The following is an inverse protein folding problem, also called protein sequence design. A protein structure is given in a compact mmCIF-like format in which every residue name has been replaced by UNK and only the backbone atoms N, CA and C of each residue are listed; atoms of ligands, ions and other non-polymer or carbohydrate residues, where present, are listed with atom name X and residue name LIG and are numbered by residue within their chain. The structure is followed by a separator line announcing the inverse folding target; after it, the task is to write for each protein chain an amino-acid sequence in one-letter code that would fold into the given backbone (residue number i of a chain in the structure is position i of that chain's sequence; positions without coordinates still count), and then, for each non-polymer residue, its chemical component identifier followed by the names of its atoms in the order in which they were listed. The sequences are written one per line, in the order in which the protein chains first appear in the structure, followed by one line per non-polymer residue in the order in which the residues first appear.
data_IF_732283320268
#
_entry.id   IF_732283320268
#
_cell.length_a   1.000
_cell.length_b   1.000
_cell.length_c   1.000
_cell.angle_alpha   90.00
_cell.angle_beta   90.00
_cell.angle_gamma   90.00
#
_symmetry.space_group_name_H-M   'P 1'
#
loop_
_entity.id
_entity.type
_entity.pdbx_description
1 polymer ?
#
# COMPACT_ATOMS: atom_id res chain seq x y z
N UNK A 1 24.77 3.51 -0.88
CA UNK A 1 23.83 3.33 -0.15
C UNK A 1 23.32 2.29 0.78
N UNK A 2 22.34 2.71 1.62
CA UNK A 2 22.07 1.37 2.86
C UNK A 2 20.97 0.45 2.13
N UNK A 3 20.60 -0.66 2.34
CA UNK A 3 19.87 -1.21 1.57
C UNK A 3 18.50 -0.90 2.10
N UNK A 4 17.68 -1.31 1.39
CA UNK A 4 16.09 -0.98 1.73
C UNK A 4 15.57 -2.27 2.61
N UNK A 5 14.25 -1.02 3.19
CA UNK A 5 13.46 -2.41 3.73
C UNK A 5 12.20 -2.57 3.09
N UNK A 6 11.98 -3.60 2.50
CA UNK A 6 10.31 -3.75 1.79
C UNK A 6 9.41 -3.97 2.94
N UNK A 7 8.54 -3.91 3.07
CA UNK A 7 7.75 -3.58 4.42
C UNK A 7 5.92 -3.72 3.68
N UNK A 8 5.13 -5.17 4.33
CA UNK A 8 4.03 -5.26 4.42
C UNK A 8 3.80 -5.76 4.99
N UNK A 9 1.50 -5.29 5.10
CA UNK A 9 0.87 -5.72 6.33
C UNK A 9 0.34 -7.31 5.35
N UNK A 10 -0.05 -8.13 6.00
CA UNK A 10 -0.95 -9.37 5.59
C UNK A 10 -1.54 -9.91 7.07
N UNK A 11 -2.18 -10.68 6.06
CA UNK A 11 -3.11 -12.00 7.29
C UNK A 11 -3.94 -12.85 6.48
N UNK A 12 -4.07 -13.50 6.85
CA UNK A 12 -4.63 -15.01 6.69
C UNK A 12 -5.38 -15.53 5.32
N UNK A 13 -6.28 -14.02 5.15
CA UNK A 13 -7.04 -13.83 3.94
C UNK A 13 -6.43 -12.95 2.96
N UNK A 14 -5.15 -12.73 3.14
CA UNK A 14 -4.04 -12.14 2.61
C UNK A 14 -2.97 -12.44 2.10
N UNK A 15 -2.29 -13.79 2.55
CA UNK A 15 -1.36 -14.85 2.41
C UNK A 15 -1.10 -14.90 1.19
N UNK A 16 -1.99 -15.03 0.43
CA UNK A 16 -2.19 -15.45 -1.34
C UNK A 16 -1.42 -14.56 -1.76
N UNK A 17 -1.76 -13.04 -1.75
CA UNK A 17 -1.67 -12.09 -2.40
C UNK A 17 -0.24 -11.68 -1.83
N UNK A 18 0.23 -11.66 -0.92
CA UNK A 18 1.48 -11.41 0.16
C UNK A 18 2.73 -12.39 -0.90
N UNK A 19 2.32 -13.64 -0.65
CA UNK A 19 3.32 -14.34 -1.94
C UNK A 19 3.24 -13.76 -3.03
N UNK A 20 2.34 -13.36 -3.94
CA UNK A 20 2.34 -13.15 -5.51
C UNK A 20 3.26 -11.88 -5.45
N UNK A 21 2.87 -10.60 -4.41
CA UNK A 21 3.71 -9.85 -4.49
C UNK A 21 4.96 -9.66 -3.91
N UNK A 22 5.04 -10.49 -3.22
CA UNK A 22 6.83 -10.21 -2.45
C UNK A 22 7.55 -11.09 -4.11
N UNK A 23 6.44 -12.40 -4.79
CA UNK A 23 7.47 -13.11 -5.73
C UNK A 23 8.00 -12.20 -6.68
N UNK A 24 6.78 -11.61 -7.58
CA UNK A 24 6.28 -10.38 -8.74
C UNK A 24 7.69 -8.94 -8.02
N UNK A 25 8.02 -8.86 -7.18
CA UNK A 25 8.65 -7.56 -6.43
C UNK A 25 10.23 -8.08 -7.01
N UNK A 26 10.58 -9.48 -6.42
CA UNK A 26 11.91 -9.76 -6.50
C UNK A 26 12.35 -10.12 -7.83
N UNK A 27 11.40 -10.95 -8.40
CA UNK A 27 11.47 -11.17 -9.88
C UNK A 27 12.11 -10.20 -10.81
N UNK A 28 11.46 -9.03 -10.58
CA UNK A 28 11.57 -7.41 -11.40
C UNK A 28 12.21 -6.19 -10.84
N UNK A 29 12.84 -7.12 -9.24
CA UNK A 29 13.51 -6.12 -8.81
C UNK A 29 14.96 -6.66 -8.26
N UNK A 30 15.58 -7.15 -9.64
CA UNK A 30 16.99 -8.40 -8.71
C UNK A 30 17.90 -7.06 -7.87
N UNK A 31 17.85 -5.75 -8.06
CA UNK A 31 18.80 -4.86 -7.55
C UNK A 31 18.65 -4.82 -6.24
N UNK A 32 17.06 -5.50 -5.60
CA UNK A 32 16.72 -5.54 -3.81
C UNK A 32 17.60 -6.56 -3.11
N UNK A 33 18.85 -5.85 -2.41
CA UNK A 33 19.35 -6.98 -1.49
C UNK A 33 18.84 -6.62 0.24
N UNK A 34 17.86 -6.29 0.44
CA UNK A 34 17.36 -5.44 1.70
C UNK A 34 16.55 -6.91 2.77
N UNK A 35 16.03 -6.46 3.94
CA UNK A 35 15.19 -7.15 4.40
C UNK A 35 13.56 -7.04 4.00
N UNK A 36 12.90 -8.04 4.54
CA UNK A 36 11.70 -8.60 3.91
C UNK A 36 10.85 -8.28 4.85
N UNK A 37 9.65 -7.54 5.37
CA UNK A 37 9.40 -7.52 6.89
C UNK A 37 7.84 -7.46 6.42
N UNK A 38 7.03 -8.58 7.07
CA UNK A 38 5.49 -8.97 6.71
C UNK A 38 5.12 -8.28 8.40
N UNK A 39 4.18 -7.03 8.70
CA UNK A 39 3.82 -7.07 9.55
C UNK A 39 1.76 -7.86 9.73
N UNK A 40 1.50 -8.27 10.97
CA UNK A 40 0.51 -9.07 10.76
C UNK A 40 0.09 -8.87 12.03
N UNK A 41 -1.59 -9.07 12.30
CA UNK A 41 -1.65 -9.56 13.69
C UNK A 41 -2.34 -11.01 14.14
N UNK A 42 -2.82 -11.41 12.70
CA UNK A 42 -3.50 -13.10 12.90
C UNK A 42 -2.92 -14.43 11.89
N UNK A 43 -1.39 -13.70 11.81
CA UNK A 43 -0.72 -15.52 10.97
C UNK A 43 0.00 -16.19 12.28
N UNK A 44 -0.74 -17.44 11.56
CA UNK A 44 -0.29 -18.29 12.41
C UNK A 44 1.33 -18.73 12.36
N UNK A 45 2.06 -19.71 13.87
CA UNK A 45 3.13 -19.85 13.06
C UNK A 45 3.58 -20.40 12.26
N UNK A 46 2.60 -21.34 11.49
CA UNK A 46 2.91 -22.14 10.06
C UNK A 46 2.94 -21.06 9.21
N UNK A 47 1.91 -20.02 9.37
CA UNK A 47 2.01 -19.22 8.33
C UNK A 47 3.34 -17.93 8.33
N UNK A 48 4.10 -18.23 9.38
CA UNK A 48 5.16 -17.41 9.40
C UNK A 48 6.04 -17.96 8.95
N UNK A 49 6.26 -19.36 9.44
CA UNK A 49 7.48 -20.20 8.93
C UNK A 49 7.37 -20.37 7.40
N UNK A 50 6.20 -21.00 7.11
CA UNK A 50 6.28 -20.93 5.33
C UNK A 50 6.19 -19.84 4.93
N UNK A 51 6.00 -19.03 4.92
CA UNK A 51 6.24 -17.56 4.43
C UNK A 51 7.82 -17.56 4.39
N UNK A 52 8.85 -17.34 5.38
CA UNK A 52 9.80 -17.18 5.76
C UNK A 52 11.02 -18.17 5.35
N UNK A 53 10.24 -19.63 4.97
CA UNK A 53 11.20 -21.08 4.12
C UNK A 53 11.33 -20.35 2.67
N UNK A 54 10.14 -19.74 2.28
CA UNK A 54 9.83 -18.83 0.45
C UNK A 54 10.26 -18.12 0.49
N UNK A 55 10.87 -17.09 1.38
CA UNK A 55 11.26 -15.66 0.72
C UNK A 55 12.75 -15.53 1.78
N UNK A 56 13.81 -15.32 1.51
CA UNK A 56 15.15 -15.15 2.05
C UNK A 56 15.06 -13.95 2.39
N UNK A 57 15.71 -13.49 3.79
CA UNK A 57 15.14 -12.63 4.75
C UNK A 57 14.41 -11.77 4.98
N UNK A 58 12.99 -12.26 4.90
CA UNK A 58 11.84 -12.32 5.31
C UNK A 58 11.63 -12.87 7.00
N UNK A 59 11.28 -11.66 7.38
CA UNK A 59 10.46 -11.54 8.99
C UNK A 59 9.36 -11.64 8.92
N UNK A 60 8.77 -12.17 10.22
CA UNK A 60 7.21 -11.58 10.27
C UNK A 60 7.45 -10.86 11.84
N UNK A 61 5.90 -9.91 11.91
CA UNK A 61 6.54 -9.42 13.27
C UNK A 61 5.04 -8.53 13.61
N UNK A 62 4.78 -8.56 14.90
CA UNK A 62 3.51 -7.60 15.21
C UNK A 62 4.21 -6.22 15.09
N UNK A 63 3.19 -5.67 14.98
CA UNK A 63 3.31 -3.99 15.44
C UNK A 63 3.83 -3.83 16.55
N UNK A 64 4.65 -2.47 16.46
CA UNK A 64 4.68 -2.02 18.32
C UNK A 64 3.52 -2.13 19.08
N UNK A 65 3.69 -2.17 20.16
CA UNK A 65 3.01 -1.86 21.60
C UNK A 65 2.16 -0.73 21.55
N UNK A 66 3.09 0.04 21.32
CA UNK A 66 2.42 1.40 21.03
C UNK A 66 1.55 1.91 20.37
N UNK A 67 1.80 1.38 19.11
CA UNK A 67 0.78 1.57 17.82
C UNK A 67 -0.20 0.75 17.86
N UNK A 68 -0.08 -0.81 18.59
CA UNK A 68 -1.26 -1.40 18.59
C UNK A 68 -2.01 -0.93 19.50
N UNK A 69 -1.88 -0.36 20.79
CA UNK A 69 -2.79 0.10 22.10
C UNK A 69 -3.28 1.47 21.65
N UNK A 70 -2.36 2.63 20.25
CA UNK A 70 -3.11 3.43 20.11
C UNK A 70 -4.11 3.55 18.94
N UNK A 71 -3.78 2.43 18.37
CA UNK A 71 -5.26 1.53 17.08
C UNK A 71 -6.14 1.17 17.90
N UNK A 72 -5.76 0.31 18.92
CA UNK A 72 -6.97 -0.33 19.42
C UNK A 72 -7.93 0.87 20.57
N UNK A 73 -7.03 1.88 21.31
CA UNK A 73 -8.16 2.79 21.36
C UNK A 73 -9.06 3.37 20.27
N UNK A 74 -8.41 3.81 19.20
CA UNK A 74 -9.24 4.41 17.84
C UNK A 74 -10.25 3.82 17.71
N UNK A 75 -10.25 2.41 17.36
CA UNK A 75 -11.09 1.43 17.04
C UNK A 75 -11.72 1.07 18.03
N UNK A 76 -11.65 1.46 19.59
CA UNK A 76 -12.82 1.65 20.46
C UNK A 76 -14.14 2.57 20.29
N UNK A 77 -13.24 3.36 20.33
CA UNK A 77 -14.04 4.58 20.16
C UNK A 77 -14.90 5.18 18.53
N UNK A 78 -14.38 4.20 17.66
CA UNK A 78 -14.84 4.65 15.92
C UNK A 78 -15.11 2.92 15.57
N UNK A 79 -16.05 1.89 16.40
CA UNK A 79 -16.21 0.66 15.90
C UNK A 79 -16.16 0.66 14.38
N UNK A 80 -16.65 1.40 13.45
CA UNK A 80 -16.62 1.49 11.99
C UNK A 80 -15.26 0.78 11.57
N UNK A 81 -14.20 1.06 12.34
CA UNK A 81 -12.98 0.70 11.72
C UNK A 81 -12.40 -0.61 11.96
N UNK A 82 -13.26 -0.85 13.01
CA UNK A 82 -12.81 -2.72 13.45
C UNK A 82 -12.99 -3.74 11.93
N UNK A 83 -13.38 -3.47 11.33
CA UNK A 83 -12.85 -4.23 9.99
C UNK A 83 -11.67 -3.62 9.51
N UNK A 84 -11.26 -2.73 9.51
CA UNK A 84 -10.43 -1.97 8.56
C UNK A 84 -8.49 -2.11 9.70
N UNK A 85 -8.81 -2.16 10.94
CA UNK A 85 -7.93 -2.23 11.99
C UNK A 85 -6.34 -2.71 11.54
N UNK A 86 -6.04 -3.65 10.87
CA UNK A 86 -5.03 -3.93 10.37
C UNK A 86 -4.59 -3.33 9.12
N UNK A 87 -4.97 -2.88 8.50
CA UNK A 87 -4.20 -1.48 7.35
C UNK A 87 -3.74 -0.14 8.33
N UNK A 88 -4.08 -0.24 9.54
CA UNK A 88 -2.98 1.07 10.61
C UNK A 88 -1.80 0.12 10.74
N UNK A 89 -1.51 -1.09 10.96
CA UNK A 89 -0.09 -1.82 10.91
C UNK A 89 1.07 -1.31 9.92
N UNK A 90 0.43 -0.27 8.68
CA UNK A 90 1.44 -0.30 7.90
C UNK A 90 2.23 1.10 8.46
N UNK A 91 1.53 1.90 9.07
CA UNK A 91 2.31 3.05 9.84
C UNK A 91 3.36 2.49 10.94
N UNK A 92 3.86 1.29 11.03
CA UNK A 92 5.00 0.83 11.94
C UNK A 92 6.11 1.29 10.85
N UNK A 93 5.98 0.98 9.66
CA UNK A 93 7.08 1.21 8.47
C UNK A 93 7.64 2.67 8.68
N UNK A 94 6.95 3.79 9.64
CA UNK A 94 7.66 4.59 10.60
C UNK A 94 8.77 5.22 11.55
N UNK A 95 8.22 3.59 11.73
CA UNK A 95 8.67 3.47 13.62
C UNK A 95 10.10 2.40 13.61
N UNK A 96 9.82 2.01 12.08
CA UNK A 96 10.74 0.88 12.23
C UNK A 96 12.52 1.54 12.11
N UNK A 97 13.21 1.21 13.47
CA UNK A 97 14.83 1.50 13.69
C UNK A 97 15.39 0.69 12.47
N UNK A 98 15.98 0.74 11.33
CA UNK A 98 15.94 0.06 10.13
C UNK A 98 17.18 0.90 9.13
N UNK A 99 18.24 0.89 8.96
CA UNK A 99 18.86 2.26 8.13
C UNK A 99 18.42 1.87 6.30
N UNK A 100 18.23 3.75 5.85
CA UNK A 100 18.00 3.19 4.74
C UNK A 100 16.52 3.39 4.46
N UNK A 101 16.07 3.65 3.49
CA UNK A 101 14.75 4.01 2.83
C UNK A 101 13.78 2.44 3.29
N UNK A 102 12.25 2.71 2.85
CA UNK A 102 11.62 2.03 3.57
C UNK A 102 11.11 2.05 2.56
N UNK A 103 10.24 0.57 1.65
CA UNK A 103 9.46 0.54 0.69
C UNK A 103 8.43 -0.11 1.14
N UNK A 104 7.27 0.66 1.53
CA UNK A 104 5.70 0.22 1.64
C UNK A 104 5.05 -0.50 0.76
N UNK A 105 4.47 -1.55 0.95
CA UNK A 105 3.79 -2.56 -0.56
C UNK A 105 2.77 -3.04 0.39
N UNK A 106 1.40 -2.55 -0.02
CA UNK A 106 0.05 -3.68 0.19
C UNK A 106 0.32 -4.34 -0.55
N UNK A 107 -0.42 -5.96 0.28
CA UNK A 107 -0.13 -7.06 -0.10
C UNK A 107 -1.00 -7.82 -1.43
N UNK A 108 -1.62 -6.51 -1.77
CA UNK A 108 -2.57 -6.69 -3.09
C UNK A 108 -2.03 -6.15 -4.34
N UNK A 109 -0.49 -5.77 -4.50
CA UNK A 109 0.19 -5.58 -5.17
C UNK A 109 0.97 -6.53 -6.58
N UNK A 110 0.57 -6.22 -7.64
CA UNK A 110 1.72 -7.11 -8.67
C UNK A 110 2.69 -5.99 -9.17
N UNK A 111 3.99 -6.67 -9.22
CA UNK A 111 5.12 -5.53 -9.55
C UNK A 111 5.31 -6.33 -11.10
N UNK A 112 5.40 -5.59 -11.92
CA UNK A 112 5.81 -5.86 -13.43
C UNK A 112 6.82 -5.67 -13.97
N UNK A 113 7.67 -4.40 -13.39
CA UNK A 113 8.58 -4.18 -13.76
C UNK A 113 9.41 -3.35 -12.54
N UNK A 114 10.83 -2.93 -12.80
CA UNK A 114 11.54 -2.57 -11.60
C UNK A 114 11.00 -0.85 -11.49
N UNK A 115 11.38 -0.81 -10.07
CA UNK A 115 10.67 0.83 -9.17
C UNK A 115 12.07 1.39 -8.85
N UNK A 116 13.38 0.56 -9.12
CA UNK A 116 14.19 1.67 -8.80
C UNK A 116 14.80 3.17 -8.87
N UNK A 117 14.17 3.31 -9.91
CA UNK A 117 14.09 4.85 -9.73
C UNK A 117 13.30 5.73 -9.07
N UNK A 118 12.54 5.18 -8.27
CA UNK A 118 11.66 5.45 -7.01
C UNK A 118 12.40 5.91 -6.06
N UNK A 119 13.95 5.23 -5.17
CA UNK A 119 14.72 5.18 -4.78
C UNK A 119 15.62 6.18 -4.93
N UNK A 120 15.53 6.67 -5.90
CA UNK A 120 16.33 7.95 -6.56
C UNK A 120 16.15 9.22 -5.90
N UNK A 121 14.76 9.18 -6.03
CA UNK A 121 14.14 10.96 -5.21
C UNK A 121 14.98 11.41 -3.54
N UNK A 122 15.29 12.43 -3.66
CA UNK A 122 15.31 13.14 -2.24
C UNK A 122 13.91 13.01 -1.77
N UNK A 123 12.79 13.32 -1.73
CA UNK A 123 11.86 13.47 -1.14
C UNK A 123 11.71 12.56 0.19
N UNK A 124 10.99 13.56 1.45
CA UNK A 124 10.61 12.11 2.69
C UNK A 124 9.79 11.03 2.27
N UNK A 125 8.42 11.47 1.02
CA UNK A 125 7.85 10.50 0.43
C UNK A 125 7.69 10.59 -0.78
N UNK A 126 7.60 9.24 -1.72
CA UNK A 126 6.97 9.41 -2.97
C UNK A 126 6.03 7.89 -2.94
N UNK A 127 4.93 8.32 -3.85
CA UNK A 127 3.86 8.17 -3.79
C UNK A 127 3.20 8.52 -5.48
N UNK A 128 2.19 7.49 -6.00
CA UNK A 128 1.30 7.73 -6.72
C UNK A 128 0.16 8.62 -6.74
N UNK A 129 -0.54 9.52 -7.34
CA UNK A 129 -1.74 10.07 -6.77
C UNK A 129 -3.03 9.42 -6.76
N UNK A 130 -3.42 9.53 -5.41
CA UNK A 130 -4.60 9.17 -5.56
C UNK A 130 -5.96 9.13 -6.31
N UNK A 131 -6.86 8.24 -5.73
CA UNK A 131 -8.12 8.33 -6.77
C UNK A 131 -9.04 9.62 -6.84
N UNK A 132 -8.96 10.54 -6.59
CA UNK A 132 -9.59 12.08 -6.02
C UNK A 132 -8.70 12.82 -7.04
N UNK A 133 -7.49 12.44 -6.95
CA UNK A 133 -6.50 13.32 -7.85
C UNK A 133 -6.94 12.97 -9.33
N UNK A 134 -6.86 11.56 -9.62
CA UNK A 134 -6.89 10.71 -10.64
C UNK A 134 -8.44 10.85 -11.29
N UNK A 135 -9.35 11.94 -10.21
CA UNK A 135 -10.74 12.67 -10.87
C UNK A 135 -10.76 13.97 -11.12
N UNK A 136 -9.63 14.64 -11.25
CA UNK A 136 -9.08 16.02 -10.87
C UNK A 136 -9.87 16.69 -9.75
N UNK A 137 -10.26 15.66 -8.75
CA UNK A 137 -10.34 16.64 -7.52
C UNK A 137 -9.78 16.59 -6.81
N UNK A 138 -9.46 16.96 -5.48
CA UNK A 138 -8.49 16.70 -4.41
C UNK A 138 -8.97 16.87 -2.94
N UNK A 139 -8.23 16.58 -2.07
CA UNK A 139 -8.74 16.18 -0.81
C UNK A 139 -8.86 17.64 0.17
N UNK A 140 -9.59 17.92 0.48
CA UNK A 140 -9.43 18.82 1.90
C UNK A 140 -8.56 18.31 2.97
N UNK A 141 -7.89 19.59 3.16
CA UNK A 141 -6.57 19.76 4.02
C UNK A 141 -6.79 18.70 5.64
N UNK A 142 -8.18 19.42 6.05
CA UNK A 142 -8.26 18.99 7.78
C UNK A 142 -8.90 17.73 7.36
N UNK A 143 -10.32 17.62 6.66
CA UNK A 143 -11.23 16.57 6.93
C UNK A 143 -10.93 15.19 5.97
N UNK A 144 -9.87 15.68 4.58
CA UNK A 144 -9.57 14.33 3.79
C UNK A 144 -11.02 14.14 2.88
N UNK A 145 -12.23 14.96 3.11
CA UNK A 145 -12.72 14.64 1.83
C UNK A 145 -12.49 15.18 0.53
N UNK A 146 -13.18 14.54 -0.24
CA UNK A 146 -13.04 14.63 -1.88
C UNK A 146 -14.02 16.10 -2.48
N UNK A 147 -13.29 16.80 -2.73
CA UNK A 147 -13.75 17.96 -3.05
C UNK A 147 -13.53 18.92 -4.52
N UNK A 148 -13.97 20.03 -5.42
CA UNK A 148 -13.07 19.96 -5.97
C UNK A 148 -12.00 20.59 -6.26
N UNK A 149 -11.12 20.65 -7.16
CA UNK A 149 -9.94 21.15 -6.99
C UNK A 149 -9.74 22.42 -7.04
N UNK A 150 -8.98 23.68 -6.48
CA UNK A 150 -8.88 24.60 -6.43
C UNK A 150 -7.70 24.91 -6.78
N UNK A 151 -7.31 26.42 -7.16
CA UNK A 151 -5.86 26.51 -7.98
C UNK A 151 -4.55 26.25 -6.16
N UNK A 152 -5.16 26.29 -5.75
CA UNK A 152 -3.53 25.67 -4.22
C UNK A 152 -3.89 24.24 -3.78
N UNK A 153 -4.43 23.61 -5.02
CA UNK A 153 -4.66 22.10 -4.66
C UNK A 153 -3.30 21.22 -3.92
N UNK A 154 -3.62 21.13 -2.83
CA UNK A 154 -2.67 19.94 -2.03
C UNK A 154 -2.63 18.46 -2.64
N UNK A 155 -1.62 17.83 -2.67
CA UNK A 155 -1.17 16.62 -3.14
C UNK A 155 -1.84 15.53 -2.18
N UNK A 156 -2.60 14.76 -2.95
CA UNK A 156 -2.82 13.44 -1.82
C UNK A 156 -2.64 12.37 -2.54
N UNK A 157 -2.45 11.04 -2.33
CA UNK A 157 -1.59 10.05 -2.51
C UNK A 157 -2.39 8.77 -2.67
N UNK A 158 -2.45 7.46 -3.13
CA UNK A 158 -2.59 6.46 -2.69
C UNK A 158 -1.37 5.67 -1.56
N UNK A 159 -1.91 5.01 -0.83
CA UNK A 159 -0.81 4.27 0.25
C UNK A 159 -0.65 2.99 -0.05
N UNK A 160 -1.02 2.58 -1.21
CA UNK A 160 -0.65 1.24 -1.54
C UNK A 160 0.59 1.42 -1.75
N UNK A 161 1.87 1.64 -2.29
CA UNK A 161 2.86 1.80 -2.30
C UNK A 161 3.44 3.02 -2.18
N UNK A 162 4.77 3.12 -1.21
CA UNK A 162 5.19 4.28 -0.77
C UNK A 162 6.62 3.92 -0.88
N UNK A 163 7.49 5.06 -1.29
CA UNK A 163 9.01 4.77 -0.73
C UNK A 163 9.23 5.88 0.30
N UNK A 164 10.11 5.40 1.52
CA UNK A 164 9.76 6.84 2.49
C UNK A 164 11.41 6.97 2.92
N UNK A 165 11.60 7.98 3.54
CA UNK A 165 12.89 8.22 4.12
C UNK A 165 12.68 8.66 5.53
N UNK A 166 11.98 7.65 6.20
CA UNK A 166 11.58 8.99 7.90
C UNK A 166 12.70 8.90 9.00
N UNK A 167 12.34 10.14 9.23
CA UNK A 167 13.24 10.96 10.16
C UNK A 167 12.51 10.85 11.36
N UNK A 168 12.77 11.05 12.50
CA UNK A 168 12.32 11.05 14.17
C UNK A 168 11.76 11.82 14.00
N UNK A 169 11.26 13.02 13.23
CA UNK A 169 10.27 13.93 13.62
C UNK A 169 8.96 13.39 13.19
N UNK A 170 9.01 12.85 11.77
CA UNK A 170 7.81 11.94 11.62
C UNK A 170 7.09 11.19 12.39
N UNK A 171 8.10 10.38 12.55
CA UNK A 171 8.57 9.21 14.15
C UNK A 171 6.63 10.08 14.86
N UNK A 172 7.33 11.43 15.52
CA UNK A 172 6.51 11.17 16.37
C UNK A 172 5.06 12.15 16.26
N UNK A 173 5.25 12.81 15.12
CA UNK A 173 4.11 13.68 14.18
C UNK A 173 2.90 12.51 14.12
N UNK A 174 3.45 11.21 14.24
CA UNK A 174 2.43 10.13 13.97
C UNK A 174 1.50 9.93 15.14
N UNK A 175 1.37 9.96 16.12
CA UNK A 175 0.69 10.25 17.42
C UNK A 175 -0.20 10.62 17.68
N UNK A 176 -0.22 12.25 17.13
CA UNK A 176 -1.69 12.78 17.48
C UNK A 176 -2.39 12.34 16.48
N UNK A 177 -2.14 12.23 15.07
CA UNK A 177 -3.39 11.31 13.99
C UNK A 177 -3.93 10.48 14.64
N UNK A 178 -3.59 9.52 14.99
CA UNK A 178 -4.22 8.52 15.66
C UNK A 178 -5.01 8.85 16.80
N UNK A 179 -5.41 10.13 17.31
CA UNK A 179 -5.96 10.57 18.37
C UNK A 179 -7.47 10.21 18.24
N UNK A 180 -8.02 9.76 18.85
CA UNK A 180 -9.82 9.09 18.62
C UNK A 180 -10.48 10.56 18.32
N UNK A 181 -10.61 11.61 19.19
CA UNK A 181 -11.07 12.69 19.39
C UNK A 181 -10.95 13.23 17.88
N UNK A 182 -9.48 13.86 17.50
CA UNK A 182 -9.05 14.44 15.88
C UNK A 182 -10.00 13.53 14.72
N UNK A 183 -9.96 12.46 14.85
CA UNK A 183 -10.36 11.32 14.56
C UNK A 183 -11.54 11.25 13.53
N UNK A 184 -12.72 12.05 14.46
CA UNK A 184 -14.05 12.17 14.03
C UNK A 184 -13.89 13.12 12.85
N UNK A 185 -12.68 14.25 12.80
CA UNK A 185 -13.00 14.98 11.54
C UNK A 185 -12.63 14.82 10.14
N UNK A 186 -12.23 13.49 10.56
CA UNK A 186 -11.55 12.35 8.99
C UNK A 186 -12.95 11.84 7.96
N UNK A 187 -13.72 12.57 7.36
CA UNK A 187 -14.79 12.31 6.08
C UNK A 187 -14.35 11.00 5.01
N UNK A 188 -13.21 11.20 5.42
CA UNK A 188 -12.73 9.80 4.62
C UNK A 188 -12.84 8.34 4.90
N UNK A 189 -12.96 7.34 4.30
CA UNK A 189 -12.90 6.17 4.46
C UNK A 189 -11.85 5.32 4.52
N UNK A 190 -10.58 6.37 4.61
CA UNK A 190 -9.52 5.90 4.42
C UNK A 190 -8.96 5.89 5.68
N UNK A 191 -8.07 4.64 6.37
CA UNK A 191 -6.96 4.11 7.50
C UNK A 191 -5.94 4.78 7.44
N UNK A 192 -4.76 4.06 7.54
CA UNK A 192 -3.54 4.48 7.16
C UNK A 192 -3.24 5.44 6.12
N UNK A 193 -3.57 5.28 4.96
CA UNK A 193 -4.15 6.27 3.71
C UNK A 193 -4.26 7.69 4.52
N UNK A 194 -5.28 7.79 4.87
CA UNK A 194 -5.53 9.44 5.82
C UNK A 194 -3.98 10.08 6.23
N UNK A 195 -3.68 8.99 7.69
CA UNK A 195 -2.53 9.71 8.22
C UNK A 195 -1.48 9.79 7.69
N UNK A 196 -1.42 8.83 6.80
CA UNK A 196 -0.24 9.60 5.87
C UNK A 196 -0.53 10.96 5.10
N UNK A 197 -1.59 10.83 4.39
CA UNK A 197 -1.91 12.06 3.78
C UNK A 197 -1.80 13.36 4.63
N UNK A 198 -2.25 13.50 6.09
CA UNK A 198 -2.11 14.19 6.69
C UNK A 198 -0.79 14.50 6.93
N UNK A 199 0.00 13.60 7.18
CA UNK A 199 1.69 13.60 7.60
C UNK A 199 2.66 14.23 6.66
N UNK A 200 2.34 13.45 5.72
CA UNK A 200 3.16 14.18 4.22
C UNK A 200 2.57 14.41 3.58
N UNK A 201 1.13 15.02 2.79
CA UNK A 201 1.17 15.47 1.63
C UNK A 201 2.03 17.25 0.93
N UNK A 202 2.37 17.40 2.06
CA UNK A 202 3.33 18.69 1.62
C UNK A 202 4.72 18.30 1.88
N UNK A 203 5.07 17.15 1.72
CA UNK A 203 6.49 16.41 1.33
C UNK A 203 6.69 15.28 0.62
N UNK A 204 5.60 15.24 -0.16
CA UNK A 204 5.52 13.64 -1.11
C UNK A 204 6.27 14.20 -2.72
N UNK A 205 6.79 13.63 -2.98
CA UNK A 205 7.07 13.45 -4.55
C UNK A 205 5.76 12.75 -5.20
N UNK A 206 4.88 13.19 -6.08
CA UNK A 206 4.42 12.47 -6.74
C UNK A 206 4.67 12.29 -7.81
N UNK A 207 4.22 10.64 -8.31
CA UNK A 207 4.94 10.10 -9.63
C UNK A 207 3.83 9.25 -10.16
N UNK A 208 3.89 8.83 -11.40
CA UNK A 208 3.16 7.84 -12.39
C UNK A 208 2.51 7.00 -11.91
N UNK A 209 1.50 6.83 -12.48
CA UNK A 209 0.42 6.08 -12.04
C UNK A 209 0.98 4.62 -12.31
N UNK A 210 1.64 4.51 -13.15
CA UNK A 210 2.37 3.38 -13.34
C UNK A 210 2.68 2.71 -12.45
N UNK A 211 3.28 3.08 -11.68
CA UNK A 211 3.95 2.98 -10.22
C UNK A 211 3.20 2.42 -9.28
N UNK A 212 1.64 2.53 -8.86
CA UNK A 212 0.50 2.46 -8.28
C UNK A 212 -0.74 2.37 -9.08
N UNK A 213 -1.09 1.40 -10.25
CA UNK A 213 -2.37 1.88 -11.33
C UNK A 213 -3.48 0.56 -10.53
N UNK A 214 -4.14 1.51 -9.93
CA UNK A 214 -5.86 1.11 -8.89
C UNK A 214 -6.55 0.60 -9.79
N UNK A 215 -6.41 -1.07 -10.10
CA UNK A 215 -7.38 -1.61 -11.04
C UNK A 215 -8.82 -1.39 -11.10
N UNK A 216 -9.22 -1.23 -9.73
CA UNK A 216 -10.61 -0.67 -9.30
C UNK A 216 -11.05 0.87 -9.17
N UNK A 217 -10.16 1.44 -9.54
CA UNK A 217 -10.31 2.95 -10.08
C UNK A 217 -9.53 3.17 -11.46
N UNK A 218 -9.28 2.49 -12.11
CA UNK A 218 -8.82 2.53 -13.73
C UNK A 218 -9.33 3.30 -14.24
N UNK A 219 -10.75 2.81 -14.68
CA UNK A 219 -11.77 3.91 -15.83
C UNK A 219 -12.05 5.17 -15.04
N UNK A 220 -11.72 5.41 -14.25
CA UNK A 220 -11.87 6.84 -13.79
C UNK A 220 -10.57 7.82 -13.71
N UNK A 221 -9.64 6.72 -13.59
CA UNK A 221 -8.38 7.72 -13.77
C UNK A 221 -7.56 7.76 -15.28
N UNK A 222 -8.41 7.10 -15.93
CA UNK A 222 -7.41 6.83 -17.20
C UNK A 222 -7.66 7.82 -18.16
N UNK A 223 -8.86 9.09 -17.27
CA UNK A 223 -9.27 10.26 -17.90
C UNK A 223 -8.11 11.50 -17.48
N UNK A 224 -7.58 11.53 -16.70
CA UNK A 224 -6.63 11.96 -16.44
C UNK A 224 -5.27 11.83 -16.41
N UNK A 225 -4.39 10.49 -16.59
CA UNK A 225 -3.68 9.93 -16.54
C UNK A 225 -3.78 8.73 -17.31
N UNK A 226 -3.69 8.26 -18.45
CA UNK A 226 -4.01 7.69 -19.79
C UNK A 226 -2.63 6.61 -19.35
N UNK A 227 -2.85 5.70 -18.26
CA UNK A 227 -1.75 4.78 -18.46
C UNK A 227 -2.18 3.51 -18.80
N UNK A 228 -1.97 3.21 -20.14
CA UNK A 228 -2.52 2.01 -20.81
C UNK A 228 -2.07 0.36 -19.14
N UNK A 229 -2.34 -0.99 -18.68
CA UNK A 229 -2.58 -2.01 -17.91
C UNK A 229 -0.90 -2.68 -18.58
N UNK A 230 -0.59 -2.06 -19.98
CA UNK A 230 0.44 -2.99 -20.24
C UNK A 230 1.90 -1.98 -19.98
N UNK A 231 1.52 -0.80 -19.79
CA UNK A 231 2.19 0.18 -19.31
C UNK A 231 3.21 0.23 -18.17
N UNK A 232 2.13 -0.01 -17.35
CA UNK A 232 2.19 0.04 -15.84
C UNK A 232 3.24 -0.84 -15.11
N UNK A 233 4.03 -0.84 -14.21
CA UNK A 233 5.18 -1.03 -13.68
C UNK A 233 4.48 -1.61 -12.46
N UNK A 234 3.48 -1.47 -11.48
CA UNK A 234 2.77 -2.00 -10.77
C UNK A 234 1.32 -1.69 -10.63
N UNK A 235 0.63 -3.35 -10.58
CA UNK A 235 -0.87 -3.20 -10.73
C UNK A 235 -1.74 -3.41 -9.08
N UNK A 236 -2.43 -2.34 -8.83
CA UNK A 236 -2.92 -2.46 -7.23
C UNK A 236 -4.29 -2.63 -7.51
N UNK A 237 -4.33 -3.73 -6.82
CA UNK A 237 -6.30 -4.60 -7.00
C UNK A 237 -7.04 -3.97 -6.01
N UNK A 238 -6.90 -3.01 -5.77
CA UNK A 238 -7.53 -1.96 -4.62
C UNK A 238 -9.21 -2.47 -4.68
N UNK A 239 -9.66 -1.88 -3.38
CA UNK A 239 -11.06 -2.68 -3.18
C UNK A 239 -11.16 -3.87 -2.86
N UNK A 240 -12.49 -4.63 -2.70
CA UNK A 240 -12.79 -5.77 -2.45
C UNK A 240 -12.71 -6.90 -3.62
N UNK A 241 -12.63 -6.22 -4.70
CA UNK A 241 -12.37 -7.40 -5.44
C UNK A 241 -11.10 -8.02 -5.61
N UNK A 242 -10.66 -8.86 -4.84
CA UNK A 242 -9.01 -9.41 -4.61
C UNK A 242 -9.10 -10.48 -6.22
N UNK A 243 -7.31 -10.20 -6.47
CA UNK A 243 -7.21 -11.37 -7.49
C UNK A 243 -7.63 -13.20 -7.15
N UNK A 244 -7.87 -13.49 -5.54
CA UNK A 244 -8.01 -14.58 -5.34
C UNK A 244 -9.52 -15.19 -4.39
N UNK A 245 -10.23 -13.39 -5.24
CA UNK A 245 -11.50 -13.65 -4.51
C UNK A 245 -12.61 -13.84 -5.83
N UNK A 246 -12.59 -15.16 -6.53
CA UNK A 246 -13.52 -15.73 -7.45
C UNK A 246 -14.93 -14.93 -7.60
N UNK A 247 -14.94 -15.13 -6.18
CA UNK A 247 -16.39 -14.44 -6.02
C UNK A 247 -17.30 -12.97 -6.43
N UNK A 248 -15.77 -12.10 -6.73
CA UNK A 248 -16.43 -10.58 -6.75
C UNK A 248 -15.69 -10.49 -8.57
N UNK A 249 -14.80 -10.80 -9.07
CA UNK A 249 -14.51 -11.42 -10.86
C UNK A 249 -15.40 -10.49 -11.57
N UNK A 250 -16.90 -11.36 -11.49
CA UNK A 250 -17.80 -10.54 -12.54
C UNK A 250 -18.03 -9.24 -12.01
N UNK A 251 -18.44 -9.05 -11.34
CA UNK A 251 -18.79 -7.30 -10.89
C UNK A 251 -17.84 -6.43 -11.50
N UNK A 252 -16.53 -6.66 -10.99
CA UNK A 252 -15.66 -5.95 -11.52
C UNK A 252 -15.20 -5.96 -13.51
N UNK A 253 -15.32 -7.11 -13.31
CA UNK A 253 -15.04 -7.08 -15.17
C UNK A 253 -16.20 -6.42 -15.35
N UNK A 254 -17.18 -6.27 -15.26
CA UNK A 254 -18.49 -6.12 -15.69
C UNK A 254 -18.20 -4.56 -15.70
N UNK A 255 -17.65 -3.57 -14.57
CA UNK A 255 -17.42 -2.26 -14.64
C UNK A 255 -16.10 -1.82 -15.56
N UNK A 256 -15.32 -2.37 -15.22
CA UNK A 256 -13.82 -2.56 -16.20
C UNK A 256 -13.65 -3.49 -16.64
N UNK A 257 -13.29 -3.76 -18.36
CA UNK A 257 -13.12 -4.88 -19.04
C UNK A 257 -11.42 -5.24 -18.90
N UNK A 258 -10.84 -4.24 -18.44
CA UNK A 258 -9.45 -4.04 -18.42
C UNK A 258 -9.29 -5.14 -17.41
N UNK A 259 -9.88 -4.98 -16.03
CA UNK A 259 -9.86 -6.06 -14.50
C UNK A 259 -9.53 -7.88 -15.00
N UNK A 260 -10.27 -8.03 -16.45
CA UNK A 260 -10.48 -9.39 -16.87
C UNK A 260 -8.65 -9.80 -17.46
N UNK A 261 -7.90 -8.49 -17.76
CA UNK A 261 -6.61 -8.45 -18.21
C UNK A 261 -5.76 -9.20 -16.92
N UNK A 262 -5.90 -7.92 -16.20
CA UNK A 262 -5.28 -7.59 -14.42
C UNK A 262 -5.57 -8.48 -14.32
N UNK A 263 -6.18 -9.55 -13.91
CA UNK A 263 -6.24 -11.20 -13.42
C UNK A 263 -5.78 -12.28 -13.99
N UNK A 264 -5.50 -11.39 -15.33
CA UNK A 264 -4.56 -12.82 -16.10
C UNK A 264 -3.49 -12.71 -15.72
N UNK A 265 -2.93 -11.83 -15.76
CA UNK A 265 -1.27 -11.41 -15.56
C UNK A 265 -0.90 -11.77 -13.80
N UNK A 266 -1.94 -11.70 -13.06
CA UNK A 266 -1.77 -11.83 -11.64
C UNK A 266 -1.64 -13.25 -11.43
N UNK A 267 -2.97 -14.36 -12.57
CA UNK A 267 -2.59 -15.47 -12.29
C UNK A 267 -1.23 -16.15 -13.07
N UNK A 268 -0.80 -15.34 -14.30
CA UNK A 268 0.24 -16.03 -14.49
C UNK A 268 1.65 -16.08 -13.96
N UNK A 269 1.44 -14.53 -13.22
CA UNK A 269 2.63 -14.21 -11.82
C UNK A 269 2.35 -15.21 -10.89
N UNK A 270 1.23 -16.15 -9.99
CA UNK A 270 1.01 -16.87 -9.45
C UNK A 270 1.59 -18.41 -9.66
N UNK A 271 1.12 -18.48 -10.92
CA UNK A 271 1.67 -19.61 -11.76
C UNK A 271 3.50 -19.94 -11.89
N UNK A 272 3.96 -18.87 -11.87
CA UNK A 272 5.43 -18.88 -12.35
C UNK A 272 6.00 -19.42 -11.22
N UNK A 273 5.38 -18.42 -9.91
CA UNK A 273 5.98 -18.41 -8.29
C UNK A 273 5.60 -20.01 -8.10
N UNK A 274 4.59 -20.35 -8.32
CA UNK A 274 4.36 -21.99 -7.82
C UNK A 274 4.85 -23.06 -8.39
N UNK A 275 5.52 -22.84 -9.64
CA UNK A 275 6.30 -23.31 -10.59
C UNK A 275 7.70 -23.52 -9.93
N UNK A 276 8.00 -22.20 -9.67
CA UNK A 276 9.35 -22.15 -8.83
C UNK A 276 9.71 -22.86 -7.64
N UNK A 277 9.13 -23.27 -6.85
CA UNK A 277 8.71 -24.02 -5.86
C UNK A 277 9.15 -25.55 -5.82
N UNK A 278 8.08 -26.17 -6.71
CA UNK A 278 8.01 -27.13 -7.38
C UNK A 278 9.63 -28.31 -7.64
#
# INVERSE_FOLDING_TARGET
MTAPTLVTVSSPDFRIGTEVMLASFLATNPWFDGDILILHSRLSEDDQAALAAAFPRLSCRTASPRLTAAIDALVAVHPHLAGRRDRFLSLETLLLDTPGKRIFADSDLLFRGDISSLLASEAPLVAAPDAAMLRGNQRDADTLAEVAASADARASFNAGLLVCDPDPAMADALWPLLDPAGWSLIASQHTDQAVWNLLLRDRVELVSTAFNLMIGHRAASFVYEAVPLADAQVLHFNGGAKPWRPDRHADAIARDPAYAEALRLWAAARADWLRSRA
#
